data_IF_565208012821
#
_entry.id   IF_565208012821
#
_cell.length_a   1.000
_cell.length_b   1.000
_cell.length_c   1.000
_cell.angle_alpha   90.00
_cell.angle_beta   90.00
_cell.angle_gamma   90.00
#
_symmetry.space_group_name_H-M   'P 1'
#
loop_
_entity.id
_entity.type
_entity.pdbx_description
1 polymer ?
#
# COMPACT_ATOMS: atom_id res chain seq x y z
N UNK A 1 5.08 -14.59 -5.09
CA UNK A 1 5.01 -15.73 -5.88
C UNK A 1 3.38 -16.37 -5.15
N UNK A 2 2.76 -16.97 -6.28
CA UNK A 2 1.82 -17.64 -5.49
C UNK A 2 1.79 -18.74 -4.66
N UNK A 3 2.88 -19.47 -4.58
CA UNK A 3 3.00 -20.13 -3.91
C UNK A 3 3.35 -19.62 -2.28
N UNK A 4 3.95 -18.75 -2.06
CA UNK A 4 4.64 -18.17 -0.67
C UNK A 4 3.08 -18.16 -0.18
N UNK A 5 2.00 -17.30 -0.85
CA UNK A 5 0.77 -16.52 -0.40
C UNK A 5 -0.19 -18.09 0.03
N UNK A 6 -0.25 -18.96 -0.90
CA UNK A 6 -0.44 -20.35 -0.26
C UNK A 6 -0.40 -20.67 0.75
N UNK A 7 1.28 -20.79 0.86
CA UNK A 7 1.41 -21.25 2.33
C UNK A 7 1.01 -20.46 3.70
N UNK A 8 1.36 -19.43 3.80
CA UNK A 8 0.42 -18.20 4.87
C UNK A 8 -0.73 -18.34 4.69
N UNK A 9 -1.82 -18.91 3.84
CA UNK A 9 -3.47 -18.52 4.13
C UNK A 9 -3.66 -19.96 3.32
N UNK A 10 -3.77 -21.10 4.21
CA UNK A 10 -4.61 -22.31 3.78
C UNK A 10 -5.64 -21.66 2.96
N UNK A 11 -6.76 -21.00 3.55
CA UNK A 11 -8.11 -20.88 3.80
C UNK A 11 -8.22 -20.80 2.09
N UNK A 12 -6.93 -19.62 1.17
CA UNK A 12 -7.36 -19.58 -0.26
C UNK A 12 -6.88 -20.34 -0.70
N UNK A 13 -6.54 -21.88 -0.74
CA UNK A 13 -6.07 -22.66 -1.27
C UNK A 13 -7.77 -23.60 -1.39
N UNK A 14 -8.58 -23.75 -0.49
CA UNK A 14 -9.73 -23.95 -0.44
C UNK A 14 -10.68 -23.41 -1.26
N UNK A 15 -10.57 -21.98 -1.42
CA UNK A 15 -11.37 -20.86 -2.31
C UNK A 15 -11.33 -21.29 -4.15
N UNK A 16 -9.22 -21.42 -4.14
CA UNK A 16 -9.22 -21.62 -5.57
C UNK A 16 -8.28 -22.92 -5.70
N UNK A 17 -9.53 -23.28 -6.23
CA UNK A 17 -9.02 -25.11 -6.56
C UNK A 17 -8.17 -25.73 -8.12
N UNK A 18 -7.35 -25.01 -8.09
CA UNK A 18 -6.21 -24.64 -9.17
C UNK A 18 -4.86 -24.25 -9.17
N UNK A 19 -4.88 -23.71 -7.58
CA UNK A 19 -3.11 -22.98 -7.20
C UNK A 19 -2.95 -21.71 -7.81
N UNK A 20 -3.83 -21.16 -9.19
CA UNK A 20 -3.76 -19.93 -9.54
C UNK A 20 -4.36 -18.94 -9.30
N UNK A 21 -3.42 -18.29 -8.13
CA UNK A 21 -3.82 -17.15 -7.58
C UNK A 21 -3.97 -15.80 -8.45
N UNK A 22 -3.52 -15.62 -9.28
CA UNK A 22 -2.78 -14.52 -10.20
C UNK A 22 -3.91 -14.50 -11.20
N UNK A 23 -3.88 -13.91 -12.23
CA UNK A 23 -4.28 -13.71 -13.82
C UNK A 23 -3.31 -14.13 -14.70
N UNK A 24 -3.35 -14.32 -15.96
CA UNK A 24 -2.38 -14.79 -16.66
C UNK A 24 -1.72 -13.53 -17.08
N UNK A 25 -2.04 -12.01 -17.12
CA UNK A 25 -1.77 -10.68 -17.58
C UNK A 25 -1.12 -10.28 -16.31
N UNK A 26 0.42 -9.54 -16.76
CA UNK A 26 1.25 -8.60 -15.50
C UNK A 26 0.94 -7.30 -17.17
N UNK A 27 1.18 -6.23 -15.68
CA UNK A 27 1.22 -4.80 -15.82
C UNK A 27 2.43 -4.09 -15.87
N UNK A 28 3.45 -3.98 -16.33
CA UNK A 28 4.60 -3.84 -15.88
C UNK A 28 5.03 -1.85 -16.85
N UNK A 29 4.75 -0.89 -15.76
CA UNK A 29 5.69 0.28 -16.22
C UNK A 29 5.73 0.54 -15.59
N UNK A 30 7.35 1.51 -16.30
CA UNK A 30 8.19 2.36 -15.45
C UNK A 30 7.53 3.19 -14.89
N UNK A 31 7.62 3.26 -13.16
CA UNK A 31 7.40 4.08 -12.26
C UNK A 31 8.29 5.15 -12.63
N UNK A 32 7.84 6.23 -13.54
CA UNK A 32 8.29 7.69 -13.81
C UNK A 32 8.98 8.19 -12.91
N UNK A 33 10.35 8.16 -12.13
CA UNK A 33 10.80 9.28 -10.82
C UNK A 33 10.03 9.14 -9.81
N UNK A 34 9.16 8.57 -9.22
CA UNK A 34 8.62 8.48 -7.73
C UNK A 34 10.20 7.71 -7.14
N UNK A 35 11.22 8.36 -6.65
CA UNK A 35 12.27 8.05 -5.52
C UNK A 35 11.53 7.99 -5.10
N UNK A 36 11.74 6.90 -3.53
CA UNK A 36 11.60 6.91 -2.41
C UNK A 36 11.38 7.75 -1.59
N UNK A 37 12.22 9.02 -1.78
CA UNK A 37 12.11 10.47 -1.44
C UNK A 37 10.23 11.03 -1.33
N UNK A 38 10.07 10.71 -2.74
CA UNK A 38 8.78 11.26 -2.71
C UNK A 38 8.06 10.87 -2.28
N UNK A 39 7.71 9.54 -2.37
CA UNK A 39 6.93 8.80 -0.95
C UNK A 39 7.28 9.09 0.56
N UNK A 40 8.20 9.76 0.95
CA UNK A 40 8.77 9.78 2.18
C UNK A 40 7.55 10.95 2.56
N UNK A 41 8.18 11.78 1.22
CA UNK A 41 7.63 13.55 1.65
C UNK A 41 5.67 13.04 1.60
N UNK A 42 5.23 12.29 0.70
CA UNK A 42 4.24 12.15 0.79
C UNK A 42 3.37 11.66 1.73
N UNK A 43 4.10 10.53 2.76
CA UNK A 43 3.21 10.17 3.79
C UNK A 43 3.74 11.40 4.76
N UNK A 44 5.32 12.50 5.55
CA UNK A 44 5.03 13.09 6.33
C UNK A 44 3.91 14.17 6.16
N UNK A 45 3.83 14.86 4.96
CA UNK A 45 2.97 15.70 4.30
C UNK A 45 1.04 15.09 5.09
N UNK A 46 1.11 14.03 5.16
CA UNK A 46 -0.12 13.49 5.52
C UNK A 46 0.29 13.47 6.98
N UNK A 47 1.04 13.47 7.76
CA UNK A 47 1.22 13.63 9.10
C UNK A 47 0.88 14.78 9.37
N UNK A 48 1.37 15.98 8.89
CA UNK A 48 1.69 17.56 9.76
C UNK A 48 -0.14 18.06 9.35
N UNK A 49 -1.01 17.80 8.44
CA UNK A 49 -2.43 18.33 8.57
C UNK A 49 -2.90 17.58 9.82
N UNK A 50 -2.85 16.87 10.70
CA UNK A 50 -3.27 16.10 11.58
C UNK A 50 -2.71 16.84 12.60
N UNK A 51 -1.32 17.93 12.78
CA UNK A 51 -0.80 18.64 13.68
C UNK A 51 -1.19 19.84 13.63
N UNK A 52 -1.80 20.53 12.27
CA UNK A 52 -2.20 22.01 12.11
C UNK A 52 -3.25 22.14 12.70
N UNK A 53 -4.01 21.77 13.11
CA UNK A 53 -5.30 21.96 13.68
C UNK A 53 -5.63 22.02 15.36
N UNK A 54 -4.28 22.56 15.99
CA UNK A 54 -4.81 22.79 17.24
C UNK A 54 -4.28 23.51 17.92
N UNK A 55 -4.05 24.71 16.94
CA UNK A 55 -3.55 26.16 17.75
C UNK A 55 -4.15 27.42 16.91
N UNK A 56 -5.32 27.43 17.29
CA UNK A 56 -5.81 28.71 17.03
C UNK A 56 -7.30 28.87 18.01
N UNK A 57 -7.00 28.67 19.24
CA UNK A 57 -8.46 28.91 20.34
C UNK A 57 -7.38 29.35 21.53
N UNK A 58 -6.55 30.54 22.02
CA UNK A 58 -6.63 30.29 23.14
C UNK A 58 -6.01 31.42 23.52
N UNK A 59 -6.74 32.91 22.90
CA UNK A 59 -6.35 34.12 23.50
C UNK A 59 -7.72 34.93 22.88
N UNK A 60 -8.52 34.84 23.65
CA UNK A 60 -9.85 35.85 23.70
C UNK A 60 -10.80 35.56 24.57
#
# INVERSE_FOLDING_TARGET
>A
SSHKVQREFPAIRKRYWGCRFWGRGYFSTTNGAITEDIVLQYRDRRGEHRLGQQQHGAWT
#
